data_IF_604524836495
#
_entry.id   IF_604524836495
#
_cell.length_a   1.000
_cell.length_b   1.000
_cell.length_c   1.000
_cell.angle_alpha   90.00
_cell.angle_beta   90.00
_cell.angle_gamma   90.00
#
_symmetry.space_group_name_H-M   'P 1'
#
loop_
_entity.id
_entity.type
_entity.pdbx_description
1 polymer ?
#
# COMPACT_ATOMS: atom_id res chain seq x y z
N UNK A 1 -24.27 22.67 -21.21
CA UNK A 1 -23.89 23.33 -19.89
C UNK A 1 -23.47 22.17 -19.12
N UNK A 2 -22.23 21.43 -19.21
CA UNK A 2 -21.60 20.19 -18.74
C UNK A 2 -20.45 20.54 -17.62
N UNK A 3 -20.32 21.51 -17.16
CA UNK A 3 -19.49 21.36 -16.34
C UNK A 3 -20.02 21.47 -14.60
N UNK A 4 -21.17 21.80 -14.45
CA UNK A 4 -22.21 21.82 -13.01
C UNK A 4 -22.23 20.99 -12.26
N UNK A 5 -22.21 19.67 -12.64
CA UNK A 5 -22.33 18.02 -12.18
C UNK A 5 -21.29 17.74 -11.48
N UNK A 6 -19.86 18.09 -12.46
CA UNK A 6 -18.29 17.90 -12.37
C UNK A 6 -17.83 18.51 -11.02
N UNK A 7 -18.03 19.79 -10.35
CA UNK A 7 -17.60 20.53 -9.78
C UNK A 7 -17.76 19.67 -8.40
N UNK A 8 -18.52 19.52 -7.73
CA UNK A 8 -18.51 18.22 -6.54
C UNK A 8 -17.68 17.10 -6.04
N UNK A 9 -17.64 16.56 -7.65
CA UNK A 9 -16.74 15.46 -7.49
C UNK A 9 -15.03 15.43 -7.54
N UNK A 10 -14.59 16.87 -8.45
CA UNK A 10 -13.24 17.07 -8.16
C UNK A 10 -12.99 18.01 -7.32
N UNK A 11 -14.22 18.61 -6.58
CA UNK A 11 -13.16 19.17 -5.17
C UNK A 11 -13.24 18.09 -4.54
N UNK A 12 -14.31 17.14 -4.14
CA UNK A 12 -14.00 15.71 -3.28
C UNK A 12 -12.37 15.44 -3.35
N UNK A 13 -12.14 15.22 -4.72
CA UNK A 13 -11.18 14.39 -5.58
C UNK A 13 -9.87 14.87 -4.86
N UNK A 14 -10.02 16.76 -5.11
CA UNK A 14 -8.64 17.67 -4.46
C UNK A 14 -8.65 17.39 -3.45
N UNK A 15 -9.59 17.60 -2.32
CA UNK A 15 -9.61 17.69 -0.73
C UNK A 15 -8.80 16.32 -0.19
N UNK A 16 -9.30 15.13 -1.08
CA UNK A 16 -8.65 13.57 -0.64
C UNK A 16 -7.38 13.42 -0.74
N UNK A 17 -6.52 14.45 -1.93
CA UNK A 17 -5.95 14.05 -2.39
C UNK A 17 -4.27 14.56 -1.51
N UNK A 18 -4.43 15.56 -1.25
CA UNK A 18 -3.22 15.76 0.29
C UNK A 18 -3.59 14.76 1.29
N UNK A 19 -4.72 14.35 1.45
CA UNK A 19 -4.60 13.35 2.73
C UNK A 19 -4.03 11.69 2.53
N UNK A 20 -4.21 11.82 1.16
CA UNK A 20 -3.47 10.26 0.49
C UNK A 20 -2.21 10.35 0.69
N UNK A 21 -1.76 11.52 -0.04
CA UNK A 21 -0.18 11.65 -0.27
C UNK A 21 0.48 12.04 1.22
N UNK A 22 -0.11 12.48 2.26
CA UNK A 22 0.39 12.61 3.50
C UNK A 22 0.45 11.29 4.62
N UNK A 23 -0.52 10.43 4.02
CA UNK A 23 -0.79 9.33 4.76
C UNK A 23 0.38 7.77 3.38
N UNK A 24 0.63 8.64 2.49
CA UNK A 24 1.89 7.56 1.23
C UNK A 24 2.85 7.89 1.84
N UNK A 25 3.40 9.29 2.46
CA UNK A 25 4.34 9.48 2.72
C UNK A 25 5.19 9.20 4.49
N UNK A 26 3.98 9.33 5.25
CA UNK A 26 4.48 9.47 6.30
C UNK A 26 4.22 7.79 7.14
N UNK A 27 3.72 6.79 5.91
CA UNK A 27 3.61 5.87 6.45
C UNK A 27 3.93 4.62 5.83
N UNK A 28 3.70 4.53 4.25
CA UNK A 28 4.20 3.40 3.14
C UNK A 28 5.63 3.54 2.40
N UNK A 29 5.56 5.01 2.29
CA UNK A 29 7.01 5.02 1.26
C UNK A 29 7.96 4.67 2.85
N UNK A 30 7.90 5.25 4.12
CA UNK A 30 8.79 4.82 4.88
C UNK A 30 9.37 3.14 5.34
N UNK A 31 8.39 2.28 4.90
CA UNK A 31 8.10 1.34 4.81
C UNK A 31 8.78 0.67 3.56
N UNK A 32 8.70 0.89 2.63
CA UNK A 32 8.80 0.43 0.86
C UNK A 32 10.81 0.81 1.37
N UNK A 33 11.11 1.82 1.28
CA UNK A 33 12.29 1.91 1.69
C UNK A 33 13.11 0.73 2.64
N UNK A 34 12.73 0.68 3.67
CA UNK A 34 13.07 -0.33 4.84
C UNK A 34 12.66 -2.08 4.32
N UNK A 35 12.01 -1.82 3.33
CA UNK A 35 11.51 -3.39 2.61
C UNK A 35 12.73 -3.60 1.89
N UNK A 36 13.11 -2.12 0.52
CA UNK A 36 14.07 -2.60 -0.13
C UNK A 36 15.70 -2.41 0.28
N UNK A 37 16.00 -2.17 1.21
CA UNK A 37 17.27 -2.15 2.34
C UNK A 37 17.98 -3.11 2.93
N UNK A 38 16.49 -4.16 3.64
CA UNK A 38 16.91 -4.91 4.20
C UNK A 38 15.84 -6.54 3.41
N UNK A 39 15.25 -6.48 2.38
CA UNK A 39 15.03 -7.67 2.16
C UNK A 39 15.91 -8.52 1.30
N UNK A 40 15.87 -9.68 0.45
CA UNK A 40 16.59 -10.34 -0.50
C UNK A 40 15.92 -9.44 -1.77
N UNK A 41 17.01 -9.82 -2.95
CA UNK A 41 16.56 -9.55 -4.07
C UNK A 41 15.36 -10.06 -4.59
N UNK A 42 14.46 -9.59 -4.59
CA UNK A 42 13.04 -10.07 -5.64
C UNK A 42 13.01 -10.63 -6.68
N UNK A 43 13.88 -9.67 -7.99
CA UNK A 43 13.99 -10.17 -9.01
C UNK A 43 14.45 -11.88 -9.28
N UNK A 44 15.78 -12.08 -8.57
CA UNK A 44 15.97 -12.88 -8.48
C UNK A 44 15.52 -14.40 -7.89
N UNK A 45 13.86 -14.39 -7.23
CA UNK A 45 13.23 -15.14 -6.41
C UNK A 45 12.43 -16.23 -7.74
N UNK A 46 12.52 -17.27 -7.41
CA UNK A 46 11.67 -18.64 -8.43
C UNK A 46 10.94 -18.50 -7.29
N UNK A 47 9.60 -17.90 -7.65
CA UNK A 47 8.39 -18.09 -7.12
C UNK A 47 7.81 -19.60 -7.00
N UNK A 48 7.51 -19.90 -8.31
CA UNK A 48 7.24 -21.35 -8.21
C UNK A 48 7.51 -22.25 -6.87
N UNK A 49 8.55 -22.10 -6.29
CA UNK A 49 8.96 -23.12 -5.43
C UNK A 49 8.15 -22.63 -4.01
N UNK A 50 7.79 -21.30 -3.57
CA UNK A 50 7.06 -20.25 -2.24
C UNK A 50 5.12 -20.74 -2.72
N UNK A 51 4.71 -21.13 -4.11
CA UNK A 51 3.08 -21.15 -4.16
C UNK A 51 2.52 -21.63 -3.04
N UNK A 52 3.20 -23.22 -2.38
CA UNK A 52 2.29 -23.53 -0.92
C UNK A 52 3.29 -23.53 0.09
N UNK A 53 3.73 -22.54 0.42
CA UNK A 53 4.40 -21.97 1.78
C UNK A 53 3.39 -20.92 2.12
N UNK A 54 3.35 -20.93 3.74
CA UNK A 54 2.46 -19.77 4.28
C UNK A 54 3.44 -18.18 4.42
N UNK A 55 2.48 -17.57 3.98
CA UNK A 55 3.38 -15.96 3.63
C UNK A 55 3.95 -15.95 4.84
N UNK A 56 3.67 -15.79 6.28
CA UNK A 56 4.85 -15.30 7.17
C UNK A 56 6.45 -16.02 7.26
N UNK A 57 6.22 -17.34 6.86
CA UNK A 57 7.27 -18.43 6.65
C UNK A 57 8.38 -17.23 5.75
N UNK A 58 7.44 -17.32 3.88
CA UNK A 58 7.73 -16.55 3.05
C UNK A 58 8.43 -15.07 3.61
N UNK A 59 7.73 -14.21 4.29
CA UNK A 59 8.39 -13.01 4.53
C UNK A 59 9.32 -13.54 5.45
N UNK A 60 9.72 -14.14 6.41
CA UNK A 60 10.97 -13.98 7.18
C UNK A 60 12.08 -14.71 6.47
N UNK A 61 11.95 -15.67 5.20
CA UNK A 61 13.08 -15.83 4.52
C UNK A 61 13.36 -14.80 3.81
N UNK A 62 12.33 -13.82 2.58
CA UNK A 62 12.64 -13.01 2.16
C UNK A 62 13.26 -11.59 2.93
N UNK A 63 13.15 -11.66 4.06
CA UNK A 63 13.37 -10.50 5.08
C UNK A 63 12.25 -9.54 4.97
N UNK A 64 11.32 -10.14 4.62
CA UNK A 64 10.37 -8.65 4.31
C UNK A 64 10.02 -8.52 5.63
N UNK A 65 9.64 -7.09 6.27
CA UNK A 65 9.31 -6.74 7.46
C UNK A 65 7.86 -7.01 7.54
N UNK A 66 6.90 -6.87 8.60
CA UNK A 66 6.04 -7.04 8.38
C UNK A 66 5.13 -5.27 7.74
N UNK A 67 4.11 -5.68 7.17
CA UNK A 67 3.22 -4.27 6.36
C UNK A 67 2.82 -3.47 7.82
N UNK A 68 3.45 -1.76 7.59
CA UNK A 68 2.03 -0.93 8.59
C UNK A 68 1.07 -1.32 8.36
N UNK A 69 0.54 -1.12 10.31
CA UNK A 69 -0.74 -1.43 10.43
C UNK A 69 -1.75 -0.51 9.61
N UNK A 70 -2.56 -0.58 8.50
CA UNK A 70 -3.74 -0.01 7.91
C UNK A 70 -4.88 0.52 9.05
N UNK A 71 -4.96 1.45 9.22
CA UNK A 71 -5.82 1.87 9.71
C UNK A 71 -7.57 1.34 9.05
N UNK A 72 -8.29 0.56 9.50
CA UNK A 72 -10.04 -0.18 8.75
C UNK A 72 -10.31 0.95 8.61
N UNK A 73 -10.79 1.30 7.25
CA UNK A 73 -11.57 2.38 7.27
C UNK A 73 -13.23 1.62 7.59
N UNK A 74 -13.98 2.53 8.11
CA UNK A 74 -15.37 1.96 8.35
C UNK A 74 -15.84 2.15 6.53
N UNK A 75 -16.56 0.82 6.64
CA UNK A 75 -17.80 0.74 5.59
C UNK A 75 -18.30 1.35 5.94
N UNK A 76 -18.80 2.16 4.70
CA UNK A 76 -20.03 2.87 4.86
C UNK A 76 -20.95 1.71 4.95
N UNK A 77 -22.40 2.05 5.31
CA UNK A 77 -23.57 1.11 5.11
C UNK A 77 -24.00 1.26 4.06
N UNK A 78 -24.79 -0.04 3.21
CA UNK A 78 -25.12 0.13 1.73
C UNK A 78 -26.53 0.56 1.92
#
# INVERSE_FOLDING_TARGET
MLWSHLKPALLILMSRWPVQTRNYLSTHLPYAIAVGRHSRNLLFVYWERYWSMDIEELRGRLRVPPPPQVKKVKKFPA
#
